data_IF_530046120537
#
_entry.id   IF_530046120537
#
_cell.length_a   1.000
_cell.length_b   1.000
_cell.length_c   1.000
_cell.angle_alpha   90.00
_cell.angle_beta   90.00
_cell.angle_gamma   90.00
#
_symmetry.space_group_name_H-M   'P 1'
#
loop_
_entity.id
_entity.type
_entity.pdbx_description
1 polymer ?
#
# COMPACT_ATOMS: atom_id res chain seq x y z
N UNK A 1 -21.11 14.09 8.55
CA UNK A 1 -20.46 13.75 9.61
C UNK A 1 -20.76 12.06 9.59
N UNK A 2 -19.57 11.53 8.90
CA UNK A 2 -18.93 10.50 9.19
C UNK A 2 -18.62 9.92 10.57
N UNK A 3 -18.77 9.27 10.98
CA UNK A 3 -18.31 8.99 12.98
C UNK A 3 -17.29 8.27 12.59
N UNK A 4 -16.13 8.47 13.56
CA UNK A 4 -15.02 7.39 13.62
C UNK A 4 -15.57 5.72 13.50
N UNK A 5 -16.70 5.62 14.31
CA UNK A 5 -17.53 4.17 14.19
C UNK A 5 -17.51 3.41 12.62
N UNK A 6 -17.15 4.30 11.74
CA UNK A 6 -16.79 3.78 10.01
C UNK A 6 -16.27 3.37 9.96
N UNK A 7 -14.94 4.45 10.49
CA UNK A 7 -13.72 4.07 10.31
C UNK A 7 -12.89 2.63 11.13
N UNK A 8 -13.80 2.22 12.09
CA UNK A 8 -13.60 1.42 12.97
C UNK A 8 -14.75 -0.23 12.42
N UNK A 9 -15.56 0.11 12.03
CA UNK A 9 -15.98 -1.04 11.36
C UNK A 9 -15.05 -1.29 9.82
N UNK A 10 -14.57 -0.73 9.38
CA UNK A 10 -13.39 -1.31 8.51
C UNK A 10 -11.94 -1.63 9.02
N UNK A 11 -11.62 -2.12 10.48
CA UNK A 11 -10.97 -2.11 10.97
C UNK A 11 -11.89 -3.29 11.54
N UNK A 12 -11.99 -4.53 10.46
CA UNK A 12 -12.32 -5.95 11.10
C UNK A 12 -11.57 -6.79 12.19
N UNK A 13 -12.41 -7.19 12.95
CA UNK A 13 -11.55 -6.82 14.47
C UNK A 13 -9.94 -8.15 14.44
N UNK A 14 -8.84 -7.72 14.80
CA UNK A 14 -7.61 -7.76 14.71
C UNK A 14 -6.98 -9.40 14.11
N UNK A 15 -8.57 -10.16 13.76
CA UNK A 15 -7.81 -11.70 13.15
C UNK A 15 -8.26 -11.40 11.70
N UNK A 16 -8.94 -10.59 11.35
CA UNK A 16 -9.30 -10.53 9.46
C UNK A 16 -7.90 -9.47 9.19
N UNK A 17 -7.33 -9.99 7.84
CA UNK A 17 -6.15 -8.87 6.59
C UNK A 17 -7.90 -8.11 6.37
N UNK A 18 -6.75 -6.71 6.31
CA UNK A 18 -7.66 -5.25 5.75
C UNK A 18 -8.05 -5.83 4.49
N UNK A 19 -8.91 -5.72 4.04
CA UNK A 19 -10.01 -6.23 2.16
C UNK A 19 -9.55 -5.09 1.12
N UNK A 20 -9.26 -5.54 0.46
CA UNK A 20 -8.30 -4.63 -0.84
C UNK A 20 -9.89 -3.87 -1.17
N UNK A 21 -9.43 -2.52 -1.23
CA UNK A 21 -9.65 -1.48 -1.53
C UNK A 21 -8.93 -1.11 -3.31
N UNK A 22 -9.61 -1.35 -4.57
CA UNK A 22 -8.76 -0.88 -5.72
C UNK A 22 -8.57 0.71 -5.70
N UNK A 23 -9.36 1.35 -5.29
CA UNK A 23 -9.02 2.99 -5.43
C UNK A 23 -8.03 3.42 -4.04
N UNK A 24 -8.28 2.82 -3.13
CA UNK A 24 -7.31 2.99 -1.91
C UNK A 24 -6.22 1.77 -2.05
N UNK A 25 -5.77 1.38 -3.24
CA UNK A 25 -4.06 0.38 -3.40
C UNK A 25 -3.40 0.33 -2.09
N UNK A 26 -2.65 1.57 -2.31
CA UNK A 26 -1.22 2.10 -2.16
C UNK A 26 -1.92 2.03 -0.25
N UNK A 27 -2.72 2.53 0.41
CA UNK A 27 -3.02 2.00 1.34
C UNK A 27 -3.47 0.42 2.22
N UNK A 28 -4.30 0.43 1.50
CA UNK A 28 -4.25 -1.13 1.49
C UNK A 28 -2.72 -2.58 1.71
N UNK A 29 -1.94 -2.27 0.72
CA UNK A 29 -0.74 -2.18 0.54
C UNK A 29 -0.26 -2.49 2.07
N UNK A 30 0.28 -1.07 2.33
CA UNK A 30 0.87 -0.56 3.39
C UNK A 30 0.46 -1.27 5.04
N UNK A 31 -1.17 -1.56 4.99
CA UNK A 31 -1.69 -2.21 6.05
C UNK A 31 -1.73 -3.75 5.91
N UNK A 32 -1.50 -4.01 4.62
CA UNK A 32 -1.62 -5.86 4.52
C UNK A 32 -0.21 -6.28 5.35
N UNK A 33 0.63 -5.57 4.60
CA UNK A 33 2.01 -5.77 5.01
C UNK A 33 1.99 -5.67 6.84
N UNK A 34 1.83 -4.68 6.96
CA UNK A 34 1.75 -4.58 8.55
C UNK A 34 0.63 -5.28 9.60
N UNK A 35 -0.20 -6.07 8.71
CA UNK A 35 -0.80 -7.11 9.47
C UNK A 35 -0.26 -8.27 9.09
N UNK A 36 0.39 -8.73 8.66
CA UNK A 36 1.14 -9.75 8.75
C UNK A 36 2.37 -10.27 9.08
N UNK A 37 3.22 -8.62 9.09
CA UNK A 37 4.25 -8.43 10.47
C UNK A 37 3.75 -9.21 11.68
N UNK A 38 2.55 -8.42 12.33
CA UNK A 38 1.87 -8.42 13.40
C UNK A 38 1.91 -9.50 13.87
N UNK A 39 1.78 -10.71 12.91
CA UNK A 39 1.15 -12.70 13.08
C UNK A 39 2.45 -12.70 13.71
N UNK A 40 2.11 -14.29 14.26
CA UNK A 40 3.48 -14.94 14.29
C UNK A 40 3.94 -15.25 13.51
N UNK A 41 5.48 -15.75 13.95
CA UNK A 41 6.54 -15.43 12.36
C UNK A 41 6.40 -14.79 11.04
N UNK A 42 5.52 -13.00 11.56
CA UNK A 42 5.25 -12.41 10.90
C UNK A 42 6.23 -12.21 9.79
N UNK A 43 7.93 -12.18 10.27
CA UNK A 43 9.14 -12.09 9.58
C UNK A 43 9.05 -13.43 8.04
N UNK A 44 8.95 -14.20 8.64
CA UNK A 44 8.89 -15.48 7.85
C UNK A 44 7.41 -15.40 6.56
N UNK A 45 6.35 -14.65 7.22
CA UNK A 45 5.24 -14.73 6.26
C UNK A 45 5.27 -13.91 5.13
N UNK A 46 5.90 -12.83 5.88
CA UNK A 46 6.79 -11.31 4.65
C UNK A 46 7.45 -11.85 3.67
N UNK A 47 8.75 -12.93 4.07
CA UNK A 47 9.43 -13.24 2.98
C UNK A 47 8.90 -14.68 2.35
N UNK A 48 7.88 -15.38 2.36
CA UNK A 48 7.06 -16.23 1.90
C UNK A 48 6.30 -15.52 0.58
N UNK A 49 5.63 -13.98 0.92
CA UNK A 49 5.09 -13.05 0.07
C UNK A 49 6.32 -12.67 -0.99
N UNK A 50 7.31 -12.35 -0.82
CA UNK A 50 8.35 -11.64 -1.28
C UNK A 50 9.58 -12.40 -2.21
N UNK A 51 9.30 -13.90 -1.28
CA UNK A 51 10.40 -14.73 -2.12
C UNK A 51 10.18 -16.06 -2.44
N UNK A 52 9.27 -16.24 -2.04
CA UNK A 52 8.40 -17.07 -2.61
C UNK A 52 8.42 -18.65 -1.72
N UNK A 53 7.72 -19.55 -1.63
CA UNK A 53 7.56 -20.58 -0.64
C UNK A 53 8.76 -21.38 -0.60
N UNK A 54 8.91 -22.11 0.71
CA UNK A 54 10.28 -23.63 1.02
C UNK A 54 10.09 -24.15 -0.29
N UNK A 55 11.33 -24.20 -1.02
CA UNK A 55 11.58 -25.13 -1.51
C UNK A 55 11.77 -26.82 -0.86
N UNK A 56 11.25 -27.40 -1.48
CA UNK A 56 10.75 -28.62 -0.78
C UNK A 56 12.31 -29.52 -0.97
N UNK A 57 12.70 -29.85 0.53
CA UNK A 57 14.01 -30.40 0.90
C UNK A 57 14.24 -31.94 -0.40
N UNK A 58 14.60 -32.52 -0.89
CA UNK A 58 14.97 -33.97 -1.60
C UNK A 58 15.97 -34.68 -0.60
N UNK A 59 15.40 -36.12 -0.43
CA UNK A 59 15.92 -36.95 0.19
C UNK A 59 16.37 -38.31 -0.62
N UNK A 60 17.36 -39.23 -0.61
CA UNK A 60 17.47 -40.22 -1.56
C UNK A 60 16.88 -41.27 -0.58
N UNK A 61 16.14 -42.12 -1.38
CA UNK A 61 14.94 -43.25 -0.30
C UNK A 61 15.53 -44.45 -1.98
N UNK A 62 16.34 -45.35 -1.35
CA UNK A 62 16.09 -46.65 -1.99
C UNK A 62 16.76 -46.24 -3.42
N UNK A 63 17.73 -45.53 -4.01
CA UNK A 63 18.16 -44.67 -5.00
C UNK A 63 17.52 -44.52 -6.13
N UNK A 64 16.05 -43.28 -5.48
CA UNK A 64 15.07 -42.75 -5.82
C UNK A 64 15.33 -41.70 -5.10
N UNK A 65 15.68 -40.26 -5.97
CA UNK A 65 15.53 -38.83 -4.72
C UNK A 65 14.26 -38.59 -5.37
N UNK A 66 13.52 -38.54 -3.78
CA UNK A 66 12.15 -37.84 -3.81
C UNK A 66 12.39 -36.51 -2.76
N UNK A 67 11.56 -35.36 -3.22
CA UNK A 67 11.18 -34.81 -1.72
C UNK A 67 10.63 -35.30 -0.53
N UNK A 68 11.04 -34.39 0.26
CA UNK A 68 10.46 -34.98 1.93
C UNK A 68 9.38 -34.47 1.81
N UNK A 69 8.12 -35.16 2.63
CA UNK A 69 7.35 -35.33 3.15
C UNK A 69 6.86 -34.17 4.53
N UNK A 70 5.80 -33.38 4.69
CA UNK A 70 6.11 -32.47 6.18
C UNK A 70 6.59 -33.35 7.12
N UNK A 71 6.40 -34.65 7.16
CA UNK A 71 6.79 -35.35 8.67
C UNK A 71 8.45 -35.67 9.07
N UNK A 72 8.95 -35.57 7.43
CA UNK A 72 10.29 -35.56 7.26
C UNK A 72 11.13 -34.47 7.51
N UNK A 73 10.17 -32.90 7.43
CA UNK A 73 10.48 -32.11 7.85
C UNK A 73 11.58 -31.78 8.80
N UNK A 74 12.63 -30.86 9.62
CA UNK A 74 12.69 -29.89 10.31
C UNK A 74 11.79 -28.87 11.07
N UNK A 75 12.06 -28.95 12.04
CA UNK A 75 10.83 -28.02 12.74
C UNK A 75 10.94 -26.73 12.20
N UNK A 76 12.58 -26.29 11.45
CA UNK A 76 12.33 -24.80 11.08
C UNK A 76 11.32 -25.12 9.55
N UNK A 77 11.79 -26.07 8.82
CA UNK A 77 11.12 -26.22 7.62
C UNK A 77 9.90 -26.91 7.80
N UNK A 78 9.42 -27.15 8.74
CA UNK A 78 7.38 -26.65 9.03
C UNK A 78 7.08 -25.65 9.25
N UNK A 79 7.69 -24.80 10.13
CA UNK A 79 7.55 -23.57 10.38
C UNK A 79 7.42 -22.46 9.44
N UNK A 80 8.22 -22.73 8.19
CA UNK A 80 8.41 -22.41 7.04
C UNK A 80 6.69 -22.77 6.17
N UNK A 81 6.80 -24.20 5.65
CA UNK A 81 6.08 -24.47 5.43
C UNK A 81 4.52 -23.97 5.61
N UNK A 82 4.25 -23.63 6.97
CA UNK A 82 3.01 -23.51 8.02
C UNK A 82 2.88 -21.95 7.24
N UNK A 83 4.19 -21.23 7.84
CA UNK A 83 3.86 -19.64 7.29
C UNK A 83 3.56 -19.24 6.00
N UNK A 84 4.01 -20.21 4.57
CA UNK A 84 3.95 -20.02 3.19
C UNK A 84 2.25 -20.14 2.90
N UNK A 85 1.50 -21.13 3.72
CA UNK A 85 0.05 -21.38 3.77
C UNK A 85 -0.50 -20.19 4.41
N UNK A 86 -0.18 -20.28 5.59
CA UNK A 86 -0.69 -18.20 5.99
C UNK A 86 -0.52 -17.21 5.13
N UNK A 87 0.41 -17.09 4.72
CA UNK A 87 0.50 -16.04 3.47
C UNK A 87 -0.73 -15.82 1.92
N UNK A 88 -0.56 -17.29 2.00
CA UNK A 88 -1.27 -17.37 0.97
C UNK A 88 -3.10 -17.07 1.27
N UNK A 89 -3.00 -17.78 2.69
CA UNK A 89 -4.64 -17.97 3.17
C UNK A 89 -4.63 -16.19 3.79
N UNK A 90 -3.96 -15.25 3.74
CA UNK A 90 -4.12 -14.18 4.48
C UNK A 90 -4.75 -13.27 2.64
N UNK A 91 -4.06 -13.50 2.32
CA UNK A 91 -4.16 -12.72 0.72
C UNK A 91 -5.51 -13.22 0.30
N UNK A 92 -5.74 -14.56 0.12
CA UNK A 92 -7.22 -14.75 -0.31
C UNK A 92 -8.31 -14.68 0.49
N UNK A 93 -8.03 -14.18 1.71
CA UNK A 93 -9.43 -13.61 2.70
C UNK A 93 -9.58 -11.73 2.59
N UNK A 94 -8.41 -11.23 2.32
CA UNK A 94 -7.94 -9.89 1.98
C UNK A 94 -8.34 -9.07 0.19
N UNK A 95 -8.63 -10.30 -0.34
CA UNK A 95 -9.79 -10.01 -1.65
C UNK A 95 -11.18 -9.73 -1.56
N UNK A 96 -11.91 -9.03 -2.02
CA UNK A 96 -12.97 -8.96 -2.83
C UNK A 96 -12.87 -9.81 -3.81
N UNK A 97 -14.27 -10.53 -3.99
CA UNK A 97 -15.16 -11.61 -4.70
C UNK A 97 -14.68 -11.89 -6.54
N UNK A 98 -14.56 -10.41 -6.83
CA UNK A 98 -14.07 -10.28 -8.02
C UNK A 98 -12.50 -9.99 -8.38
N UNK A 99 -11.78 -9.80 -7.46
CA UNK A 99 -10.25 -9.62 -7.52
C UNK A 99 -9.66 -11.36 -7.63
N UNK A 100 -10.92 -11.93 -6.41
CA UNK A 100 -10.15 -12.70 -6.31
C UNK A 100 -10.53 -14.09 -7.63
N UNK A 101 -11.36 -14.10 -8.17
CA UNK A 101 -11.87 -14.66 -9.64
C UNK A 101 -11.31 -14.78 -10.65
N UNK A 102 -10.12 -13.32 -10.90
CA UNK A 102 -8.99 -12.96 -11.44
C UNK A 102 -7.77 -14.07 -11.23
N UNK A 103 -7.52 -13.97 -9.83
CA UNK A 103 -6.52 -14.63 -9.42
C UNK A 103 -6.34 -16.18 -8.13
N UNK A 104 -7.57 -16.31 -8.56
CA UNK A 104 -7.88 -17.87 -8.04
C UNK A 104 -6.74 -19.57 -8.35
N UNK A 105 -6.46 -19.13 -9.30
CA UNK A 105 -5.71 -20.88 -10.33
C UNK A 105 -4.07 -20.34 -9.77
N UNK A 106 -3.75 -19.12 -8.86
CA UNK A 106 -2.76 -18.91 -8.24
C UNK A 106 -2.85 -19.42 -6.83
N UNK A 107 -1.60 -20.36 -6.76
CA UNK A 107 -1.37 -21.31 -5.16
C UNK A 107 -0.54 -20.23 -4.42
N UNK A 108 0.15 -20.00 -4.70
CA UNK A 108 1.41 -19.52 -3.76
C UNK A 108 1.23 -17.72 -3.56
N UNK A 109 1.37 -17.59 -2.37
CA UNK A 109 1.27 -16.15 -2.23
C UNK A 109 2.36 -14.94 -2.71
N UNK A 110 3.48 -15.48 -3.59
CA UNK A 110 4.06 -14.52 -4.30
C UNK A 110 3.05 -14.07 -5.91
N UNK A 111 3.06 -15.32 -5.91
CA UNK A 111 2.04 -15.12 -7.45
C UNK A 111 1.03 -14.35 -7.46
N UNK A 112 0.29 -14.82 -5.93
CA UNK A 112 -1.19 -13.85 -6.00
C UNK A 112 -0.41 -12.32 -6.06
N UNK A 113 0.77 -12.00 -5.01
CA UNK A 113 0.95 -10.87 -4.68
C UNK A 113 1.17 -9.81 -5.93
N UNK A 114 2.23 -10.80 -6.59
CA UNK A 114 2.94 -10.09 -7.67
C UNK A 114 1.21 -9.82 -8.72
N UNK A 115 0.48 -10.81 -8.90
CA UNK A 115 -0.76 -10.73 -9.87
C UNK A 115 -1.78 -9.55 -9.22
N UNK A 116 -1.96 -9.34 -7.77
CA UNK A 116 -2.81 -8.31 -7.28
C UNK A 116 -1.61 -6.82 -7.65
N UNK A 117 -0.81 -7.00 -7.56
CA UNK A 117 0.08 -5.87 -8.02
C UNK A 117 -0.06 -5.28 -9.32
N UNK A 118 -0.22 -6.02 -10.16
CA UNK A 118 -0.26 -6.37 -11.78
C UNK A 118 -1.67 -5.59 -12.35
N UNK A 119 -2.86 -6.32 -11.37
CA UNK A 119 -3.90 -6.14 -11.57
C UNK A 119 -4.11 -4.50 -10.89
N UNK A 120 -3.44 -4.35 -10.29
CA UNK A 120 -4.27 -2.55 -9.29
C UNK A 120 -3.38 -1.42 -9.51
N UNK A 121 -2.03 -1.82 -10.21
CA UNK A 121 -0.89 -0.91 -10.47
C UNK A 121 -0.82 -1.06 -12.13
N UNK A 122 -1.16 -2.22 -12.81
CA UNK A 122 -0.51 -2.70 -14.25
C UNK A 122 1.14 -2.49 -14.39
N UNK A 123 1.59 -2.90 -15.62
CA UNK A 123 2.81 -3.12 -15.67
C UNK A 123 3.91 -1.49 -15.68
N UNK A 124 5.22 -2.31 -15.65
CA UNK A 124 5.99 -0.85 -15.56
C UNK A 124 5.85 0.64 -16.23
N UNK A 125 5.37 0.08 -17.39
CA UNK A 125 4.47 1.43 -18.70
C UNK A 125 3.58 1.86 -17.77
N UNK A 126 2.76 1.73 -16.76
CA UNK A 126 1.40 2.24 -15.69
C UNK A 126 2.41 3.07 -14.58
N UNK A 127 3.55 3.04 -14.13
CA UNK A 127 4.42 3.37 -13.27
C UNK A 127 4.87 4.90 -13.79
N UNK A 128 5.22 4.28 -15.22
CA UNK A 128 5.59 6.46 -15.30
C UNK A 128 4.41 6.91 -15.44
N UNK A 129 3.49 6.42 -16.47
CA UNK A 129 2.24 6.96 -16.66
C UNK A 129 1.38 7.49 -15.14
N UNK A 130 1.75 6.43 -14.00
CA UNK A 130 1.14 7.29 -12.98
C UNK A 130 1.48 8.24 -12.31
N UNK A 131 3.11 8.34 -12.44
CA UNK A 131 4.10 9.36 -12.01
C UNK A 131 3.63 10.74 -12.74
N UNK A 132 3.75 9.84 -14.07
CA UNK A 132 3.03 11.30 -15.05
C UNK A 132 1.70 11.81 -14.31
N UNK A 133 1.25 11.37 -14.47
CA UNK A 133 -0.35 12.04 -14.13
C UNK A 133 -0.37 12.24 -12.68
N UNK A 134 0.86 11.87 -11.45
CA UNK A 134 0.78 12.53 -10.08
C UNK A 134 1.45 13.85 -10.54
N UNK A 135 2.10 14.03 -11.29
CA UNK A 135 3.10 15.43 -11.43
C UNK A 135 1.96 16.19 -12.08
N UNK A 136 1.13 15.73 -12.95
CA UNK A 136 -0.12 16.71 -13.89
C UNK A 136 -1.28 17.06 -12.11
N UNK A 137 -1.82 16.11 -11.82
CA UNK A 137 -2.39 16.40 -10.81
C UNK A 137 -2.16 17.36 -9.85
N UNK A 138 -0.64 17.25 -9.43
CA UNK A 138 0.01 18.29 -9.09
C UNK A 138 0.30 19.50 -9.66
N UNK A 139 0.60 19.53 -10.70
CA UNK A 139 1.16 21.04 -11.00
C UNK A 139 -0.58 21.91 -11.33
N UNK A 140 -1.45 20.99 -11.76
CA UNK A 140 -3.32 21.47 -12.00
C UNK A 140 -3.58 21.36 -11.23
N UNK A 141 -3.33 20.97 -9.84
CA UNK A 141 -3.77 21.36 -8.07
C UNK A 141 -4.11 22.80 -8.23
N UNK A 142 -5.57 22.74 -7.86
CA UNK A 142 -6.32 23.92 -7.47
C UNK A 142 -7.44 24.14 -6.52
N UNK A 143 -7.95 24.93 -5.94
CA UNK A 143 -9.04 24.94 -5.11
C UNK A 143 -10.53 24.29 -5.92
N UNK A 144 -11.12 23.93 -5.22
CA UNK A 144 -12.43 23.60 -6.15
C UNK A 144 -13.37 24.66 -5.48
N UNK A 145 -14.45 25.12 -6.24
CA UNK A 145 -15.68 26.04 -5.94
C UNK A 145 -16.29 24.93 -4.86
N UNK A 146 -16.79 25.80 -3.84
CA UNK A 146 -17.95 25.53 -2.34
C UNK A 146 -16.97 24.67 -1.64
N UNK A 147 -15.50 23.91 -1.80
CA UNK A 147 -14.89 23.28 -0.89
C UNK A 147 -14.43 24.23 0.06
N UNK A 148 -14.50 23.73 1.15
CA UNK A 148 -13.93 23.97 2.65
C UNK A 148 -12.40 23.60 3.02
N UNK A 149 -11.51 25.22 3.54
CA UNK A 149 -10.39 24.95 3.11
C UNK A 149 -9.62 23.63 3.91
N UNK A 150 -10.78 23.05 5.16
CA UNK A 150 -10.36 21.50 5.33
C UNK A 150 -10.21 20.55 4.28
N UNK A 151 -11.22 20.41 3.70
CA UNK A 151 -11.41 19.30 2.40
C UNK A 151 -9.94 20.07 1.30
N UNK A 152 -9.83 20.88 0.98
CA UNK A 152 -8.89 21.44 0.43
C UNK A 152 -7.52 20.94 0.89
N UNK A 153 -7.29 20.90 2.44
CA UNK A 153 -6.10 20.79 3.25
C UNK A 153 -5.67 19.10 2.82
N UNK A 154 -7.14 18.29 3.07
CA UNK A 154 -6.70 16.63 2.88
C UNK A 154 -6.55 16.88 1.98
N UNK A 155 -7.61 17.02 0.72
CA UNK A 155 -6.93 16.72 -0.51
C UNK A 155 -5.09 17.05 -1.21
N UNK A 156 -4.96 17.70 -0.45
CA UNK A 156 -3.72 18.40 -0.55
C UNK A 156 -2.51 17.17 -0.22
N UNK A 157 -2.88 17.19 0.94
CA UNK A 157 -2.58 15.84 2.00
C UNK A 157 -2.39 15.07 1.31
N UNK A 158 -3.68 14.17 0.74
CA UNK A 158 -3.45 13.17 0.24
C UNK A 158 -2.41 13.00 -1.06
N UNK A 159 -2.68 14.23 -2.00
CA UNK A 159 -1.71 13.91 -3.37
C UNK A 159 -0.68 14.35 -2.70
N UNK A 160 0.14 14.57 -1.91
CA UNK A 160 1.77 14.58 -1.40
C UNK A 160 1.85 13.46 -0.95
N UNK A 161 1.07 12.78 -0.09
CA UNK A 161 1.11 11.48 0.76
C UNK A 161 1.59 10.56 -0.74
N UNK A 162 0.44 10.40 -2.04
CA UNK A 162 0.67 9.88 -3.32
C UNK A 162 1.85 9.60 -3.78
N UNK A 163 1.72 11.19 -4.10
CA UNK A 163 3.63 11.13 -4.28
C UNK A 163 4.89 10.76 -3.92
N UNK A 164 4.75 10.35 -2.22
CA UNK A 164 5.76 10.16 -1.63
C UNK A 164 5.80 8.33 -1.63
N UNK A 165 4.86 7.87 -1.68
CA UNK A 165 4.59 6.17 -2.03
C UNK A 165 5.46 5.87 -2.82
N UNK A 166 5.33 6.72 -3.84
CA UNK A 166 5.66 6.49 -5.41
C UNK A 166 7.30 7.07 -5.49
N UNK A 167 8.11 7.29 -4.21
CA UNK A 167 9.09 8.02 -3.98
C UNK A 167 9.36 9.55 -4.99
N UNK A 168 8.82 9.91 -5.14
CA UNK A 168 8.51 11.57 -5.68
C UNK A 168 8.96 12.33 -5.16
N UNK A 169 9.75 12.39 -4.40
CA UNK A 169 10.27 13.51 -3.30
C UNK A 169 10.41 14.97 -4.12
N UNK A 170 9.53 16.01 -4.09
CA UNK A 170 9.50 17.48 -4.15
C UNK A 170 10.05 17.96 -2.54
N UNK A 171 10.88 18.68 -2.83
CA UNK A 171 11.51 19.75 -1.85
C UNK A 171 10.11 20.71 -1.28
N UNK A 172 10.18 20.73 -0.25
CA UNK A 172 9.08 21.53 1.19
C UNK A 172 8.69 22.65 0.63
N UNK A 173 9.86 23.50 0.05
CA UNK A 173 9.33 25.05 -0.71
C UNK A 173 8.34 24.54 -1.61
N UNK A 174 9.25 23.73 -2.65
CA UNK A 174 7.85 23.16 -4.10
C UNK A 174 6.54 22.87 -3.49
N UNK A 175 6.06 22.15 -2.66
CA UNK A 175 5.33 21.90 -1.57
C UNK A 175 4.09 22.99 -1.04
N UNK A 176 4.74 23.73 -0.04
CA UNK A 176 4.39 24.72 0.63
C UNK A 176 4.41 26.14 -0.21
N UNK A 177 5.05 26.38 -1.67
CA UNK A 177 4.22 27.21 -2.73
C UNK A 177 3.36 27.06 -3.67
N UNK A 178 2.84 25.45 -3.55
CA UNK A 178 1.70 25.00 -4.40
C UNK A 178 0.45 25.18 -3.22
N UNK A 179 1.09 24.56 -2.24
CA UNK A 179 -0.03 25.04 -1.31
C UNK A 179 -1.12 26.23 -1.15
N UNK A 180 -0.08 27.03 -0.82
CA UNK A 180 -0.10 28.96 -0.88
C UNK A 180 -0.52 29.30 -1.98
N UNK A 181 -0.36 28.96 -3.11
CA UNK A 181 -0.70 29.81 -4.72
C UNK A 181 -1.85 29.56 -5.27
N UNK A 182 -2.23 27.57 -4.70
CA UNK A 182 -3.92 27.03 -5.33
C UNK A 182 -4.99 27.56 -4.02
N UNK A 183 -4.42 28.02 -3.79
CA UNK A 183 -6.05 28.81 -2.81
C UNK A 183 -6.58 30.05 -3.24
N UNK A 184 -7.93 29.94 -3.29
CA UNK A 184 -8.42 30.83 -3.81
C UNK A 184 -8.39 32.50 -3.39
N UNK A 185 -8.73 33.42 -4.52
CA UNK A 185 -8.40 34.71 -4.23
C UNK A 185 -8.56 35.56 -2.99
N UNK A 186 -9.74 35.18 -2.60
CA UNK A 186 -10.33 35.73 -1.01
C UNK A 186 -9.36 35.34 0.02
N UNK A 187 -8.20 34.46 0.16
CA UNK A 187 -7.05 34.42 0.59
C UNK A 187 -5.86 34.88 0.50
N UNK A 188 -5.78 35.76 -0.71
CA UNK A 188 -4.55 36.49 -1.33
C UNK A 188 -4.15 37.19 -0.08
N UNK A 189 -4.40 38.24 0.52
CA UNK A 189 -3.73 38.51 1.90
C UNK A 189 -2.93 37.55 2.83
N UNK A 190 -4.01 36.91 3.35
CA UNK A 190 -3.12 35.56 4.57
C UNK A 190 -1.53 35.18 3.22
N UNK A 191 -2.16 34.60 2.34
CA UNK A 191 -1.16 34.08 1.48
C UNK A 191 0.39 34.97 1.30
N UNK A 192 -0.33 35.87 1.14
CA UNK A 192 1.22 36.84 0.96
C UNK A 192 1.84 37.50 2.72
N UNK A 193 0.87 37.12 3.92
CA UNK A 193 1.54 37.45 5.24
C UNK A 193 2.17 36.10 5.28
N UNK A 194 2.01 34.77 4.97
CA UNK A 194 2.48 33.61 5.33
C UNK A 194 4.02 34.00 4.65
N UNK A 195 4.00 34.05 3.43
CA UNK A 195 5.21 34.09 2.48
C UNK A 195 6.15 34.84 3.06
N UNK A 196 5.57 36.00 3.83
CA UNK A 196 6.74 37.24 4.70
C UNK A 196 7.00 36.66 5.77
N UNK A 197 6.36 36.46 6.59
CA UNK A 197 6.53 35.82 7.92
C UNK A 197 7.61 34.70 8.38
N UNK A 198 7.25 33.31 7.17
CA UNK A 198 7.52 31.70 7.46
C UNK A 198 8.38 31.68 5.94
N UNK A 199 9.73 30.68 6.38
CA UNK A 199 10.51 30.34 5.98
C UNK A 199 9.74 29.00 4.83
N UNK A 200 9.65 29.00 3.84
CA UNK A 200 8.83 27.92 3.01
C UNK A 200 9.66 26.87 2.90
N UNK A 201 10.89 26.93 2.93
CA UNK A 201 11.47 25.68 3.08
C UNK A 201 11.81 25.08 4.56
N UNK A 202 11.40 25.30 5.62
CA UNK A 202 11.42 24.86 6.94
C UNK A 202 9.88 24.64 7.32
N UNK A 203 9.05 25.45 7.01
CA UNK A 203 7.67 25.37 8.09
C UNK A 203 7.31 24.13 7.40
N UNK A 204 6.22 23.32 8.15
CA UNK A 204 4.98 22.62 8.02
C UNK A 204 3.86 23.23 7.75
N UNK A 205 3.36 23.08 7.18
CA UNK A 205 1.42 23.14 7.31
C UNK A 205 0.46 22.15 7.65
N UNK A 206 1.26 21.03 8.61
CA UNK A 206 0.39 20.16 8.78
C UNK A 206 0.38 20.31 10.59
#
# INVERSE_FOLDING_TARGET
>A
MTTLAEFMILSGGDNRPPMLDKDLYNSWQSRIELYMENKEHGRMIIESMKNGPLIWPTIEAKGVTRTKKYVELSATEKIQADCDVKATNIFLQGLPSDVYALVNYHRIAKDLWERIQLLMQGTSLTKQERECKLYDEFDKFAYINRESLHQYYLRFTQLINNLNIYKMTLQQFQVNTKFLNSLPPEWSKFVKDVKLARDLHTTNFD
#
